data_IF_255461929096
#
_entry.id   IF_255461929096
#
_cell.length_a   1.000
_cell.length_b   1.000
_cell.length_c   1.000
_cell.angle_alpha   90.00
_cell.angle_beta   90.00
_cell.angle_gamma   90.00
#
_symmetry.space_group_name_H-M   'P 1'
#
loop_
_entity.id
_entity.type
_entity.pdbx_description
1 polymer ?
#
# COMPACT_ATOMS: atom_id res chain seq x y z
N UNK A 1 15.28 -4.59 20.25
CA UNK A 1 16.06 -3.33 19.72
C UNK A 1 14.43 -2.23 19.52
N UNK A 2 14.19 -1.22 19.46
CA UNK A 2 13.24 -0.32 19.89
C UNK A 2 12.63 0.06 18.37
N UNK A 3 11.32 0.52 17.44
CA UNK A 3 11.11 0.67 16.61
C UNK A 3 11.79 1.67 16.77
N UNK A 4 12.49 2.31 15.01
CA UNK A 4 12.99 3.09 14.54
C UNK A 4 11.56 3.92 14.05
N UNK A 5 10.86 5.08 15.00
CA UNK A 5 9.88 5.89 14.77
C UNK A 5 10.37 6.96 13.61
N UNK A 6 11.09 7.70 13.69
CA UNK A 6 11.85 8.44 12.61
C UNK A 6 11.22 8.08 11.27
N UNK A 7 11.61 6.82 11.09
CA UNK A 7 12.54 5.85 9.55
C UNK A 7 11.05 5.65 9.48
N UNK A 8 9.86 5.23 10.48
CA UNK A 8 8.28 4.77 9.94
C UNK A 8 7.61 6.49 9.58
N UNK A 9 7.98 7.03 10.98
CA UNK A 9 7.50 8.73 10.74
C UNK A 9 7.54 9.21 8.64
N UNK A 10 8.79 8.69 8.26
CA UNK A 10 8.87 9.44 7.06
C UNK A 10 8.52 8.54 6.07
N UNK A 11 7.87 7.49 6.38
CA UNK A 11 7.57 6.43 5.16
C UNK A 11 6.05 6.98 5.30
N UNK A 12 5.47 6.53 6.41
CA UNK A 12 4.03 7.04 6.81
C UNK A 12 3.47 8.58 5.65
N UNK A 13 4.97 9.51 5.91
CA UNK A 13 4.47 10.74 5.01
C UNK A 13 4.48 10.55 3.67
N UNK A 14 5.88 9.57 3.43
CA UNK A 14 5.70 9.29 1.40
C UNK A 14 4.55 8.53 0.85
N UNK A 15 3.78 8.17 2.24
CA UNK A 15 2.74 6.76 1.53
C UNK A 15 1.53 7.89 1.43
N UNK A 16 1.60 9.08 1.84
CA UNK A 16 -0.02 9.82 2.26
C UNK A 16 0.51 10.82 1.07
N UNK A 17 1.66 11.21 0.40
CA UNK A 17 2.03 12.18 -0.64
C UNK A 17 1.20 11.09 -1.73
N UNK A 18 1.80 9.90 -1.93
CA UNK A 18 1.55 9.24 -3.16
C UNK A 18 0.12 8.63 -2.98
N UNK A 19 -0.76 8.68 -2.14
CA UNK A 19 -1.86 8.68 -1.71
C UNK A 19 -2.52 10.11 -2.09
N UNK A 20 -2.18 10.68 -2.04
CA UNK A 20 -3.11 12.23 -2.64
C UNK A 20 -2.67 11.94 -4.09
N UNK A 21 -1.83 11.73 -4.44
CA UNK A 21 -1.50 11.62 -6.12
C UNK A 21 -2.35 10.86 -6.64
N UNK A 22 -2.39 9.47 -6.20
CA UNK A 22 -3.64 8.59 -6.54
C UNK A 22 -4.88 9.28 -6.57
N UNK A 23 -5.53 10.14 -5.30
CA UNK A 23 -6.68 10.42 -4.95
C UNK A 23 -6.85 12.15 -6.27
N UNK A 24 -6.24 12.65 -6.39
CA UNK A 24 -6.11 13.25 -8.15
C UNK A 24 -6.48 12.70 -9.00
N UNK A 25 -5.96 11.11 -9.50
CA UNK A 25 -5.92 10.56 -10.66
C UNK A 25 -7.81 10.17 -10.47
N UNK A 26 -8.09 10.02 -9.08
CA UNK A 26 -9.35 9.45 -9.07
C UNK A 26 -11.10 10.97 -9.83
N UNK A 27 -10.20 12.09 -9.81
CA UNK A 27 -10.96 13.02 -9.78
C UNK A 27 -11.04 13.00 -11.65
N UNK A 28 -10.64 12.42 -12.29
CA UNK A 28 -10.34 12.39 -14.10
C UNK A 28 -11.26 11.70 -14.25
N UNK A 29 -11.91 11.67 -15.35
CA UNK A 29 -12.72 10.49 -16.12
C UNK A 29 -12.60 9.42 -16.66
N UNK A 30 -12.70 8.37 -16.57
CA UNK A 30 -12.17 7.21 -17.10
C UNK A 30 -11.35 7.48 -18.92
N UNK A 31 -12.03 8.23 -19.45
CA UNK A 31 -11.91 8.76 -20.88
C UNK A 31 -10.58 9.22 -20.70
N UNK A 32 -10.19 10.54 -20.34
CA UNK A 32 -9.08 10.92 -19.54
C UNK A 32 -7.98 10.22 -19.06
N UNK A 33 -8.20 9.04 -18.13
CA UNK A 33 -7.06 8.53 -17.38
C UNK A 33 -6.66 7.70 -18.55
N UNK A 34 -7.75 6.99 -19.26
CA UNK A 34 -7.08 6.20 -20.15
C UNK A 34 -6.49 6.30 -21.62
N UNK A 35 -7.08 7.55 -21.75
CA UNK A 35 -6.20 8.80 -23.43
C UNK A 35 -5.30 9.22 -22.78
N UNK A 36 -4.20 9.21 -21.60
CA UNK A 36 -2.85 9.57 -21.15
C UNK A 36 -2.22 8.42 -20.80
N UNK A 37 -1.20 7.89 -21.52
CA UNK A 37 -0.11 6.44 -20.79
C UNK A 37 0.18 7.11 -19.57
N UNK A 38 0.83 8.37 -19.56
CA UNK A 38 1.57 9.43 -18.45
C UNK A 38 0.47 8.64 -17.41
N UNK A 39 -0.48 8.59 -17.09
CA UNK A 39 -1.40 8.28 -15.85
C UNK A 39 -1.56 7.14 -15.12
N UNK A 40 -1.50 6.01 -16.26
CA UNK A 40 -1.23 4.93 -15.99
C UNK A 40 -0.13 4.67 -15.53
N UNK A 41 1.29 5.00 -16.05
CA UNK A 41 2.68 4.65 -15.38
C UNK A 41 2.69 5.51 -14.32
N UNK A 42 2.22 6.81 -14.00
CA UNK A 42 2.56 7.42 -12.88
C UNK A 42 1.46 7.07 -11.75
N UNK A 43 0.21 6.31 -12.29
CA UNK A 43 -0.76 5.24 -11.00
C UNK A 43 0.24 4.47 -10.34
N UNK A 44 0.95 3.09 -11.46
CA UNK A 44 1.25 2.42 -11.26
C UNK A 44 2.71 2.34 -10.38
N UNK A 45 3.67 3.61 -10.71
CA UNK A 45 4.33 4.23 -10.00
C UNK A 45 4.22 4.31 -8.42
N UNK A 46 3.39 5.20 -8.32
CA UNK A 46 2.81 5.24 -7.08
C UNK A 46 2.49 4.24 -6.28
N UNK A 47 1.44 2.92 -6.64
CA UNK A 47 1.30 2.16 -5.76
C UNK A 47 2.32 1.14 -5.94
N UNK A 48 3.63 0.94 -6.50
CA UNK A 48 4.53 0.59 -6.02
C UNK A 48 5.08 0.79 -4.98
N UNK A 49 5.74 2.45 -4.95
CA UNK A 49 6.07 3.29 -3.97
C UNK A 49 5.06 2.83 -2.92
N UNK A 50 3.68 3.12 -2.31
CA UNK A 50 3.31 2.80 -1.66
C UNK A 50 3.26 0.76 -0.97
N UNK A 51 3.06 0.38 -2.30
CA UNK A 51 3.29 -1.47 -1.52
C UNK A 51 4.39 -1.35 -0.91
N UNK A 52 5.67 -0.66 -1.02
CA UNK A 52 6.64 -0.82 -0.82
C UNK A 52 6.93 -0.82 0.54
N UNK A 53 6.40 0.80 1.15
CA UNK A 53 7.03 1.44 2.06
C UNK A 53 5.51 1.09 3.41
N UNK A 54 4.35 -0.08 2.89
CA UNK A 54 3.53 -0.69 3.71
C UNK A 54 4.72 -2.08 3.61
N UNK A 55 5.14 -2.27 2.96
CA UNK A 55 5.92 -3.99 3.37
C UNK A 55 7.15 -3.60 4.20
N UNK A 56 8.02 -2.46 4.09
CA UNK A 56 9.29 -2.19 4.22
C UNK A 56 8.80 -2.06 6.13
N UNK A 57 7.80 -1.05 6.58
CA UNK A 57 6.87 0.14 8.25
C UNK A 57 6.71 -1.49 8.33
N UNK A 58 5.98 -2.62 8.06
CA UNK A 58 5.54 -3.76 8.89
C UNK A 58 6.29 -4.87 8.83
N UNK A 59 7.46 -4.91 7.96
CA UNK A 59 8.43 -5.82 8.44
C UNK A 59 9.33 -5.46 9.65
N UNK A 60 9.72 -4.09 9.57
CA UNK A 60 9.90 -3.29 10.71
C UNK A 60 9.61 -3.89 11.80
N UNK A 61 8.25 -3.97 11.96
CA UNK A 61 7.51 -4.14 13.58
C UNK A 61 7.42 -5.25 13.47
N UNK A 62 7.37 -6.46 12.56
CA UNK A 62 7.16 -7.73 12.91
C UNK A 62 8.85 -7.89 12.98
N UNK A 63 9.85 -7.16 13.14
CA UNK A 63 11.38 -8.08 13.68
C UNK A 63 11.65 -7.37 14.64
N UNK A 64 10.83 -6.11 14.96
CA UNK A 64 11.26 -5.70 16.75
C UNK A 64 10.22 -6.22 17.58
N UNK A 65 9.76 -6.63 17.05
CA UNK A 65 8.47 -7.69 17.86
C UNK A 65 8.76 -9.28 18.36
N UNK A 66 9.60 -9.16 17.38
CA UNK A 66 10.03 -10.74 16.89
C UNK A 66 8.73 -11.78 17.11
N UNK A 67 8.24 -11.27 16.01
CA UNK A 67 7.37 -12.21 15.20
C UNK A 67 7.71 -13.16 14.18
N UNK A 68 8.58 -13.51 13.90
CA UNK A 68 9.06 -14.54 12.45
C UNK A 68 9.83 -13.58 11.53
N UNK A 69 9.70 -14.20 10.39
CA UNK A 69 10.51 -13.59 9.15
C UNK A 69 9.22 -14.21 8.16
N UNK A 70 9.18 -12.83 7.74
CA UNK A 70 8.02 -13.13 6.17
C UNK A 70 8.98 -13.39 5.30
N UNK A 71 8.50 -14.62 4.71
CA UNK A 71 9.27 -14.44 3.54
C UNK A 71 8.15 -14.23 2.12
N UNK A 72 7.15 -13.77 2.50
CA UNK A 72 6.61 -13.20 1.40
C UNK A 72 6.06 -11.63 1.92
N UNK A 73 5.05 -10.71 0.88
CA UNK A 73 4.94 -9.66 1.19
C UNK A 73 3.39 -10.16 1.77
N UNK A 74 2.75 -10.81 1.18
CA UNK A 74 1.61 -11.16 1.66
C UNK A 74 1.54 -12.21 3.20
N UNK A 75 2.71 -12.38 3.29
CA UNK A 75 2.82 -13.24 5.16
C UNK A 75 3.35 -12.10 5.84
N UNK A 76 3.85 -11.24 5.33
CA UNK A 76 3.95 -9.75 5.65
C UNK A 76 2.92 -9.15 6.28
N UNK A 77 1.86 -8.68 5.37
CA UNK A 77 0.52 -8.47 6.02
C UNK A 77 -0.41 -9.62 6.89
N UNK A 78 0.01 -10.84 6.76
CA UNK A 78 -0.83 -11.67 7.63
C UNK A 78 -0.19 -11.79 8.80
N UNK A 79 0.62 -11.34 9.40
CA UNK A 79 1.64 -11.18 10.96
C UNK A 79 0.95 -10.13 11.52
N UNK A 80 0.79 -8.96 10.51
CA UNK A 80 0.40 -8.12 11.54
C UNK A 80 -1.32 -8.30 11.74
N UNK A 81 -1.87 -8.79 10.98
CA UNK A 81 -3.08 -9.05 11.08
C UNK A 81 -3.05 -10.15 12.25
N UNK A 82 -2.25 -11.16 12.29
CA UNK A 82 -2.38 -12.28 13.34
C UNK A 82 -1.98 -11.79 14.43
N UNK A 83 -1.00 -10.49 14.73
CA UNK A 83 -0.93 -9.81 15.63
C UNK A 83 -1.59 -8.92 16.43
N UNK A 84 -3.40 -8.74 15.74
CA UNK A 84 -3.70 -7.75 15.73
C UNK A 84 -3.33 -6.19 15.42
N UNK A 85 -2.19 -5.87 14.92
CA UNK A 85 -2.22 -4.49 14.46
C UNK A 85 -2.79 -3.87 13.28
N UNK A 86 -3.78 -4.54 12.48
CA UNK A 86 -4.69 -4.39 11.15
C UNK A 86 -6.05 -5.19 11.43
N UNK A 87 -7.06 -5.13 11.16
CA UNK A 87 -8.05 -5.64 11.05
C UNK A 87 -7.91 -6.88 10.28
N UNK A 88 -9.12 -7.72 9.96
CA UNK A 88 -9.01 -8.81 8.76
C UNK A 88 -9.91 -7.92 7.50
N UNK A 89 -9.88 -7.43 7.23
CA UNK A 89 -10.88 -7.04 6.37
C UNK A 89 -9.52 -6.60 5.65
N UNK A 90 -9.33 -5.30 6.28
CA UNK A 90 -7.87 -4.26 5.62
C UNK A 90 -6.59 -5.45 5.26
N UNK A 91 -6.19 -6.51 6.37
CA UNK A 91 -5.17 -7.36 5.72
C UNK A 91 -5.78 -8.24 4.48
N UNK A 92 -6.93 -8.32 4.17
CA UNK A 92 -6.94 -8.94 3.35
C UNK A 92 -7.01 -8.07 1.77
N UNK A 93 -7.29 -6.82 1.97
CA UNK A 93 -7.33 -5.67 0.92
C UNK A 93 -5.40 -5.66 0.85
N UNK A 94 -4.99 -5.52 1.38
CA UNK A 94 -3.91 -4.98 1.49
C UNK A 94 -2.69 -6.35 1.25
N UNK A 95 -3.34 -7.22 0.96
CA UNK A 95 -2.77 -8.89 0.84
C UNK A 95 -2.90 -8.69 -1.06
N UNK A 96 -3.85 -8.22 -1.60
CA UNK A 96 -4.54 -7.95 -2.60
C UNK A 96 -3.38 -6.90 -3.24
N UNK A 97 -3.14 -5.62 -2.59
CA UNK A 97 -2.63 -4.38 -3.20
C UNK A 97 -1.01 -5.11 -3.47
N UNK A 98 -0.51 -5.52 -2.55
CA UNK A 98 0.91 -5.73 -2.60
C UNK A 98 1.18 -6.96 -3.73
N UNK A 99 0.27 -7.14 -4.41
CA UNK A 99 -0.28 -8.89 -5.27
C UNK A 99 0.04 -7.91 -6.65
N UNK A 100 -0.62 -6.92 -6.81
CA UNK A 100 -1.03 -5.65 -7.90
C UNK A 100 0.39 -5.60 -8.39
N UNK A 101 1.60 -5.45 -7.38
CA UNK A 101 2.37 -4.56 -7.84
C UNK A 101 3.63 -6.53 -8.82
N UNK A 102 3.30 -7.38 -8.91
CA UNK A 102 3.42 -8.06 -9.48
C UNK A 102 2.46 -8.07 -10.55
N UNK A 103 1.29 -7.41 -10.82
CA UNK A 103 0.74 -7.32 -12.42
C UNK A 103 1.14 -6.45 -13.04
N UNK A 104 1.18 -4.97 -12.13
CA UNK A 104 2.11 -3.91 -12.87
C UNK A 104 3.44 -3.79 -13.90
N UNK A 105 4.12 -4.74 -12.71
CA UNK A 105 5.56 -4.38 -13.84
C UNK A 105 5.51 -5.37 -15.02
N UNK A 106 4.97 -6.88 -14.81
CA UNK A 106 4.81 -7.25 -16.04
C UNK A 106 4.52 -6.75 -16.86
N UNK A 107 3.43 -6.79 -17.15
CA UNK A 107 1.85 -6.58 -18.65
C UNK A 107 1.30 -5.27 -18.49
N UNK A 108 1.21 -4.43 -19.61
CA UNK A 108 0.31 -3.52 -19.70
C UNK A 108 0.29 -3.35 -21.07
N UNK A 109 -1.34 -4.26 -20.80
CA UNK A 109 -2.39 -4.40 -22.23
C UNK A 109 -3.49 -3.66 -21.86
N UNK A 110 -4.64 -3.50 -22.89
CA UNK A 110 -5.66 -2.45 -22.56
C UNK A 110 -6.35 -3.21 -21.18
N UNK A 111 -6.20 -4.01 -21.03
CA UNK A 111 -7.37 -4.93 -19.73
C UNK A 111 -6.54 -4.82 -18.22
N UNK A 112 -5.42 -4.23 -18.58
CA UNK A 112 -4.91 -3.44 -17.37
C UNK A 112 -5.06 -2.19 -16.72
N UNK A 113 -5.48 -1.48 -18.18
CA UNK A 113 -6.02 0.31 -17.57
C UNK A 113 -7.62 0.36 -16.87
N UNK A 114 -7.80 -0.38 -17.24
CA UNK A 114 -9.19 -0.97 -16.58
C UNK A 114 -9.15 -1.39 -15.56
N UNK A 115 -8.74 -2.47 -15.29
CA UNK A 115 -8.51 -2.98 -13.71
C UNK A 115 -7.84 -1.93 -12.67
N UNK A 116 -6.70 -0.92 -13.14
CA UNK A 116 -6.14 -0.55 -12.73
C UNK A 116 -6.75 0.99 -12.21
N UNK A 117 -7.42 1.40 -13.11
CA UNK A 117 -8.44 2.55 -13.08
C UNK A 117 -9.54 2.09 -11.97
N UNK A 118 -10.09 1.24 -12.16
CA UNK A 118 -11.32 0.62 -11.09
C UNK A 118 -10.78 0.28 -9.47
N UNK A 119 -9.49 0.18 -9.33
CA UNK A 119 -8.71 -0.23 -8.08
C UNK A 119 -8.28 1.12 -7.70
N UNK A 120 -8.36 2.17 -8.12
CA UNK A 120 -7.51 3.51 -7.52
C UNK A 120 -8.27 3.81 -6.38
N UNK A 121 -9.60 3.90 -6.14
CA UNK A 121 -10.38 4.09 -4.96
C UNK A 121 -10.18 3.09 -3.42
N UNK A 122 -10.10 2.06 -3.88
CA UNK A 122 -9.55 1.23 -3.16
C UNK A 122 -8.81 1.08 -2.68
N UNK A 123 -7.59 1.32 -3.01
CA UNK A 123 -6.31 1.73 -2.68
C UNK A 123 -6.35 2.79 -1.79
N UNK A 124 -6.34 4.15 -2.59
CA UNK A 124 -6.40 5.04 -2.00
C UNK A 124 -6.58 4.93 0.04
N UNK A 125 -7.95 4.54 -0.37
CA UNK A 125 -9.02 3.88 0.63
C UNK A 125 -8.20 3.21 1.76
N UNK A 126 -7.60 2.06 1.50
CA UNK A 126 -6.67 1.18 2.20
C UNK A 126 -5.97 1.65 2.66
N UNK A 127 -4.97 2.97 1.61
CA UNK A 127 -3.56 3.01 2.20
C UNK A 127 -3.90 3.95 3.68
N UNK A 128 -5.30 4.75 3.36
CA UNK A 128 -5.33 5.88 4.33
C UNK A 128 -5.46 4.98 5.64
N UNK A 129 -6.42 4.13 5.84
CA UNK A 129 -6.49 3.22 6.63
C UNK A 129 -5.58 2.42 7.19
N UNK A 130 -4.78 1.82 6.48
CA UNK A 130 -2.80 1.10 6.85
C UNK A 130 -2.35 2.21 7.99
N UNK A 131 -2.55 4.11 7.18
CA UNK A 131 -1.55 5.15 8.11
C UNK A 131 -2.25 4.95 8.96
N UNK A 132 -3.72 4.92 9.59
CA UNK A 132 -4.34 5.34 10.93
C UNK A 132 -3.91 4.37 12.07
N UNK A 133 -4.06 2.90 11.16
CA UNK A 133 -3.61 1.99 11.89
C UNK A 133 -2.49 2.28 12.48
N UNK A 134 -1.27 2.05 11.86
CA UNK A 134 0.04 2.12 12.23
C UNK A 134 0.08 3.62 13.31
N UNK A 135 -0.65 4.65 13.20
CA UNK A 135 -0.54 5.76 14.28
C UNK A 135 -0.74 5.42 15.21
N UNK A 136 -2.01 5.06 15.47
CA UNK A 136 -2.42 4.27 16.55
C UNK A 136 -1.95 3.10 17.12
N UNK A 137 -1.18 1.84 16.22
CA UNK A 137 -0.71 1.07 16.93
C UNK A 137 1.16 1.79 17.78
N UNK A 138 2.04 2.80 17.10
CA UNK A 138 2.72 3.47 17.57
C UNK A 138 2.16 4.15 18.70
N UNK A 139 1.37 4.91 19.10
CA UNK A 139 0.56 5.69 20.03
C UNK A 139 0.76 4.55 21.04
N UNK A 140 0.61 3.41 20.93
CA UNK A 140 0.05 2.27 22.34
C UNK A 140 1.30 1.86 22.67
N UNK A 141 2.79 2.04 22.39
CA UNK A 141 3.82 1.60 23.14
C UNK A 141 4.62 2.37 23.41
#
# INVERSE_FOLDING_TARGET
MAIDEIMVKRRLASILEECQFIEQLEEMTHDEFIGDGRNLRASAKAIENITQSIVDISSHIIAQNNWGIPETYKQTIELLKTHKVIPKNLSENLKNLVSMRNILVYRYIDADYDILWNSLQRISSDTRSYVSFMREYLNQK
#
